data_IF_965317414025
#
_entry.id   IF_965317414025
#
_cell.length_a   1.000
_cell.length_b   1.000
_cell.length_c   1.000
_cell.angle_alpha   90.00
_cell.angle_beta   90.00
_cell.angle_gamma   90.00
#
_symmetry.space_group_name_H-M   'P 1'
#
loop_
_entity.id
_entity.type
_entity.pdbx_description
1 polymer ?
#
# COMPACT_ATOMS: atom_id res chain seq x y z
N UNK A 1 14.72 49.51 -1.95
CA UNK A 1 15.70 48.94 -3.20
C UNK A 1 15.66 47.34 -3.30
N UNK A 2 14.86 46.20 -4.23
CA UNK A 2 14.96 44.60 -4.05
C UNK A 2 16.67 44.80 -4.58
N UNK A 3 17.55 43.91 -3.82
CA UNK A 3 18.79 43.42 -4.53
C UNK A 3 18.21 42.23 -5.13
N UNK A 4 18.49 42.05 -6.66
CA UNK A 4 18.23 40.80 -7.39
C UNK A 4 19.25 39.91 -7.35
N UNK A 5 19.53 38.60 -6.83
CA UNK A 5 19.94 37.68 -6.55
C UNK A 5 19.59 36.61 -6.01
N UNK A 6 18.62 35.55 -6.61
CA UNK A 6 19.31 34.63 -7.04
C UNK A 6 18.44 34.02 -8.33
N UNK A 7 18.45 34.47 -9.26
CA UNK A 7 18.19 33.32 -11.19
C UNK A 7 19.33 32.26 -10.97
N UNK A 8 18.86 31.28 -10.26
CA UNK A 8 19.43 29.99 -10.34
C UNK A 8 18.99 28.83 -9.76
N UNK A 9 19.00 27.32 -10.42
CA UNK A 9 18.06 26.41 -9.48
C UNK A 9 19.43 25.59 -8.36
N UNK A 10 19.26 26.27 -7.27
CA UNK A 10 20.37 25.39 -6.41
C UNK A 10 20.41 23.95 -6.29
N UNK A 11 21.60 23.51 -6.43
CA UNK A 11 22.02 21.86 -5.87
C UNK A 11 21.10 21.49 -5.19
N UNK A 12 20.63 21.45 -4.38
CA UNK A 12 19.78 21.61 -2.69
C UNK A 12 18.48 21.27 -3.61
N UNK A 13 17.59 22.27 -4.13
CA UNK A 13 16.49 22.02 -4.84
C UNK A 13 16.55 20.83 -5.94
N UNK A 14 17.50 21.05 -6.65
CA UNK A 14 17.75 19.93 -7.74
C UNK A 14 17.91 18.68 -7.48
N UNK A 15 18.48 18.19 -6.21
CA UNK A 15 18.93 17.30 -5.30
C UNK A 15 16.86 16.83 -4.60
N UNK A 16 16.73 17.52 -4.15
CA UNK A 16 15.09 17.13 -3.40
C UNK A 16 14.28 16.98 -4.61
N UNK A 17 14.11 17.68 -5.97
CA UNK A 17 13.45 17.49 -6.94
C UNK A 17 13.95 15.72 -7.71
N UNK A 18 15.58 15.55 -7.73
CA UNK A 18 16.13 14.09 -8.04
C UNK A 18 14.89 13.13 -7.34
N UNK A 19 15.40 13.71 -5.67
CA UNK A 19 14.95 12.36 -4.84
C UNK A 19 13.35 12.21 -4.73
N UNK A 20 12.91 13.29 -5.20
CA UNK A 20 11.55 13.49 -5.27
C UNK A 20 10.61 12.29 -6.64
N UNK A 21 11.11 12.33 -7.99
CA UNK A 21 10.92 11.51 -8.78
C UNK A 21 11.73 10.12 -8.77
N UNK A 22 12.59 9.82 -7.98
CA UNK A 22 13.18 8.98 -7.45
C UNK A 22 12.80 7.65 -6.72
N UNK A 23 11.88 8.28 -5.63
CA UNK A 23 11.44 7.67 -4.43
C UNK A 23 10.19 7.30 -5.48
N UNK A 24 9.43 8.16 -5.56
CA UNK A 24 7.90 7.71 -6.73
C UNK A 24 7.46 7.12 -7.29
N UNK A 25 9.12 6.89 -8.21
CA UNK A 25 9.66 5.49 -8.88
C UNK A 25 9.57 4.17 -8.61
N UNK A 26 10.32 4.84 -7.26
CA UNK A 26 10.53 3.16 -6.28
C UNK A 26 9.23 2.80 -5.98
N UNK A 27 8.26 3.99 -5.03
CA UNK A 27 7.96 3.00 -4.88
C UNK A 27 6.38 2.62 -5.58
N UNK A 28 6.24 3.18 -7.06
CA UNK A 28 5.43 2.66 -7.88
C UNK A 28 5.84 1.12 -8.25
N UNK A 29 7.45 0.90 -8.15
CA UNK A 29 7.93 -0.28 -8.69
C UNK A 29 7.73 -0.94 -7.76
N UNK A 30 7.67 -0.74 -6.63
CA UNK A 30 7.57 -1.63 -5.67
C UNK A 30 6.40 -3.05 -5.90
N UNK A 31 5.26 -2.34 -6.29
CA UNK A 31 4.27 -3.66 -6.62
C UNK A 31 4.32 -4.66 -7.69
N UNK A 32 5.85 -4.14 -8.32
CA UNK A 32 5.48 -5.64 -9.48
C UNK A 32 6.02 -6.72 -9.11
N UNK A 33 7.18 -6.54 -8.27
CA UNK A 33 8.19 -7.91 -7.78
C UNK A 33 7.67 -8.88 -7.17
N UNK A 34 6.39 -9.04 -6.90
CA UNK A 34 6.15 -10.37 -6.61
C UNK A 34 4.73 -11.10 -7.14
N UNK A 35 3.60 -9.76 -7.86
CA UNK A 35 3.07 -10.17 -9.12
C UNK A 35 4.06 -10.65 -10.48
N UNK A 36 5.11 -10.40 -10.45
CA UNK A 36 6.19 -11.08 -11.16
C UNK A 36 6.63 -12.39 -10.93
N UNK A 37 7.22 -12.32 -9.78
CA UNK A 37 7.34 -13.49 -9.45
C UNK A 37 6.51 -14.76 -9.15
N UNK A 38 5.28 -14.35 -8.51
CA UNK A 38 4.06 -15.62 -8.95
C UNK A 38 3.86 -15.83 -10.22
N UNK A 39 3.99 -14.75 -11.59
CA UNK A 39 3.96 -15.54 -12.78
C UNK A 39 4.93 -16.30 -13.26
N UNK A 40 6.01 -16.00 -12.92
CA UNK A 40 7.29 -16.40 -13.36
C UNK A 40 7.44 -17.77 -12.90
N UNK A 41 6.82 -18.18 -11.64
CA UNK A 41 6.92 -19.43 -10.32
C UNK A 41 5.69 -20.29 -10.95
N UNK A 42 4.45 -19.68 -11.39
CA UNK A 42 3.54 -19.98 -11.94
C UNK A 42 2.53 -20.78 -10.73
N UNK A 43 2.72 -20.16 -9.32
CA UNK A 43 2.25 -20.16 -8.22
C UNK A 43 2.25 -19.27 -6.87
N UNK A 44 1.74 -19.36 -6.38
CA UNK A 44 1.40 -18.35 -5.17
C UNK A 44 2.26 -18.56 -3.60
N UNK A 45 2.75 -20.04 -3.97
CA UNK A 45 3.39 -20.89 -2.12
C UNK A 45 4.24 -19.76 -1.94
N UNK A 46 4.37 -19.75 -0.66
CA UNK A 46 5.14 -18.97 0.50
C UNK A 46 4.39 -17.77 0.85
N UNK A 47 3.82 -17.23 -0.05
CA UNK A 47 2.96 -16.19 0.54
C UNK A 47 1.36 -15.99 1.03
N UNK A 48 1.48 -15.30 1.85
CA UNK A 48 -0.35 -14.90 2.18
C UNK A 48 -1.14 -14.20 1.28
N UNK A 49 -2.58 -14.29 1.03
CA UNK A 49 -3.73 -13.88 0.20
C UNK A 49 -3.84 -12.60 0.85
N UNK A 50 -3.72 -12.33 2.13
CA UNK A 50 -4.00 -11.25 2.86
C UNK A 50 -3.83 -9.61 2.64
N UNK A 51 -1.63 -10.40 2.42
CA UNK A 51 -1.52 -9.14 2.08
C UNK A 51 -2.14 -8.38 0.40
N UNK A 52 -2.44 -9.24 -0.63
CA UNK A 52 -2.69 -8.24 -1.73
C UNK A 52 -4.48 -8.22 -1.09
N UNK A 53 -5.09 -8.87 -0.62
CA UNK A 53 -6.49 -8.73 -0.45
C UNK A 53 -6.45 -7.49 -0.16
N UNK A 54 -5.90 -7.14 1.40
CA UNK A 54 -6.05 -6.04 1.94
C UNK A 54 -5.50 -5.05 1.28
N UNK A 55 -4.65 -4.96 0.52
CA UNK A 55 -4.29 -3.91 -0.18
C UNK A 55 -5.27 -3.63 -1.36
N UNK A 56 -6.22 -4.36 -2.17
CA UNK A 56 -7.29 -4.00 -2.88
C UNK A 56 -8.58 -3.09 -2.38
N UNK A 57 -8.44 -3.55 -1.32
CA UNK A 57 -9.10 -3.17 -0.39
C UNK A 57 -9.12 -1.08 -0.25
N UNK A 58 -7.72 -1.45 0.31
CA UNK A 58 -7.67 0.19 1.18
C UNK A 58 -7.21 1.08 -0.26
N UNK A 59 -6.31 0.32 -1.16
CA UNK A 59 -6.47 1.00 -2.53
C UNK A 59 -7.87 1.37 -3.42
N UNK A 60 -8.84 0.98 -3.40
CA UNK A 60 -10.32 0.82 -3.87
C UNK A 60 -10.53 2.43 -2.49
N UNK A 61 -10.34 2.48 -1.59
CA UNK A 61 -11.20 2.99 -0.47
C UNK A 61 -9.94 4.57 -1.01
N UNK A 62 -8.58 4.44 -0.76
CA UNK A 62 -7.45 5.55 -1.45
C UNK A 62 -7.97 6.13 -2.91
N UNK A 63 -8.09 5.26 -3.41
CA UNK A 63 -8.79 5.63 -5.09
C UNK A 63 -9.72 6.31 -4.62
N UNK A 64 -11.19 5.77 -4.46
CA UNK A 64 -12.02 6.56 -4.72
C UNK A 64 -12.41 8.66 -3.59
N UNK A 65 -11.71 8.00 -2.73
CA UNK A 65 -10.76 9.29 -2.17
C UNK A 65 -10.23 10.55 -1.99
N UNK A 66 -9.06 9.94 -3.27
CA UNK A 66 -8.62 10.95 -3.99
C UNK A 66 -9.19 11.40 -5.02
N UNK A 67 -10.05 10.21 -6.14
CA UNK A 67 -11.22 10.97 -6.73
C UNK A 67 -11.76 12.06 -6.58
N UNK A 68 -12.33 11.61 -5.20
CA UNK A 68 -13.76 12.83 -4.53
C UNK A 68 -12.88 13.37 -4.32
N UNK A 69 -11.49 14.10 -3.32
CA UNK A 69 -11.19 14.98 -3.17
C UNK A 69 -10.24 16.07 -4.36
N UNK A 70 -10.06 15.72 -5.44
CA UNK A 70 -9.66 15.96 -6.38
C UNK A 70 -10.40 16.56 -7.70
N UNK A 71 -11.40 15.67 -7.54
CA UNK A 71 -12.36 15.86 -8.76
C UNK A 71 -13.67 16.59 -8.66
N UNK A 72 -14.48 15.86 -7.72
CA UNK A 72 -15.74 16.72 -6.92
C UNK A 72 -15.71 18.78 -6.29
N UNK A 73 -16.45 19.04 -7.12
CA UNK A 73 -16.45 20.43 -6.53
C UNK A 73 -17.58 20.63 -5.46
N UNK A 74 -18.45 19.66 -5.28
CA UNK A 74 -18.73 19.92 -3.86
C UNK A 74 -18.24 19.45 -2.52
N UNK A 75 -17.34 17.94 -3.00
CA UNK A 75 -16.61 17.58 -2.10
C UNK A 75 -15.57 18.95 -1.69
N UNK A 76 -14.93 19.23 -2.43
CA UNK A 76 -13.63 20.41 -2.57
C UNK A 76 -14.51 22.12 -1.73
N UNK A 77 -15.70 21.73 -1.94
CA UNK A 77 -16.63 22.94 -1.12
C UNK A 77 -16.94 22.89 0.43
N UNK A 78 -17.00 21.29 0.77
CA UNK A 78 -16.88 21.24 1.84
C UNK A 78 -15.70 21.15 2.63
N UNK A 79 -15.07 20.65 2.03
CA UNK A 79 -13.46 20.61 2.86
C UNK A 79 -13.51 21.87 2.85
N UNK A 80 -13.49 23.15 2.07
CA UNK A 80 -12.97 24.31 2.45
C UNK A 80 -13.31 24.63 3.02
N UNK A 81 -14.86 24.71 3.28
CA UNK A 81 -15.45 25.11 4.67
C UNK A 81 -15.50 24.93 6.03
N UNK A 82 -14.64 23.40 5.91
CA UNK A 82 -14.30 22.76 7.25
C UNK A 82 -12.75 23.36 7.50
N UNK A 83 -11.94 23.75 6.55
CA UNK A 83 -10.77 23.87 6.97
C UNK A 83 -10.13 25.34 6.38
N UNK A 84 -11.06 26.16 6.91
CA UNK A 84 -10.53 27.74 7.30
C UNK A 84 -10.12 27.96 5.65
N UNK A 85 -10.80 28.09 4.57
CA UNK A 85 -10.88 27.92 2.68
C UNK A 85 -9.70 27.42 2.15
N UNK A 86 -8.89 26.22 2.78
CA UNK A 86 -8.21 26.08 2.26
C UNK A 86 -8.65 24.57 1.33
N UNK A 87 -8.27 24.54 0.10
CA UNK A 87 -8.44 23.30 -0.90
C UNK A 87 -7.55 22.21 -0.47
N UNK A 88 -7.89 20.99 -0.66
CA UNK A 88 -7.66 19.30 -0.21
C UNK A 88 -6.31 19.37 -1.57
N UNK A 89 -4.93 18.80 -0.57
CA UNK A 89 -4.05 18.80 -1.11
C UNK A 89 -3.40 18.09 -1.99
N UNK A 90 -4.70 17.23 -2.33
CA UNK A 90 -4.60 16.02 -3.16
C UNK A 90 -4.53 16.69 -4.50
N UNK A 91 -3.44 16.01 -5.29
CA UNK A 91 -2.85 16.50 -6.93
C UNK A 91 -3.00 14.91 -7.72
N UNK A 92 -3.11 15.70 -8.76
CA UNK A 92 -3.39 14.43 -9.99
C UNK A 92 -2.34 13.08 -10.12
N UNK A 93 -1.33 13.41 -10.09
CA UNK A 93 -0.07 11.87 -9.40
C UNK A 93 -0.61 11.37 -8.20
N UNK A 94 -1.28 11.80 -7.26
CA UNK A 94 -1.82 10.88 -6.20
C UNK A 94 -3.30 10.43 -6.55
N UNK A 95 -3.82 10.85 -7.57
CA UNK A 95 -5.10 9.72 -8.15
C UNK A 95 -4.11 8.88 -8.98
N UNK A 96 -3.38 8.89 -9.68
CA UNK A 96 -3.04 8.16 -10.95
C UNK A 96 -2.23 7.11 -10.09
N UNK A 97 -1.55 7.47 -8.87
CA UNK A 97 -0.67 6.37 -8.10
C UNK A 97 -1.64 5.45 -7.05
N UNK A 98 -2.83 6.13 -6.79
CA UNK A 98 -3.80 5.23 -5.70
C UNK A 98 -4.46 4.51 -6.85
N UNK A 99 -4.41 4.63 -8.02
CA UNK A 99 -5.52 3.97 -9.41
C UNK A 99 -4.20 2.66 -9.70
N UNK A 100 -3.33 3.38 -10.01
CA UNK A 100 -1.83 2.46 -10.16
C UNK A 100 -1.89 1.08 -9.16
N UNK A 101 -1.82 1.60 -8.22
CA UNK A 101 -1.18 0.93 -6.98
C UNK A 101 -2.93 -0.27 -6.84
N UNK A 102 -3.79 0.25 -6.46
CA UNK A 102 -5.03 -0.56 -7.32
C UNK A 102 -5.36 -1.54 -8.23
N UNK A 103 -4.82 -1.96 -9.37
CA UNK A 103 -4.21 -2.22 -10.40
C UNK A 103 -3.81 -2.83 -10.13
N UNK A 104 -2.56 -3.00 -9.75
CA UNK A 104 -1.52 -3.74 -9.58
C UNK A 104 -1.68 -4.70 -8.05
N UNK A 105 -2.50 -4.10 -7.36
CA UNK A 105 -3.08 -4.79 -5.94
C UNK A 105 -4.03 -6.07 -6.78
N UNK A 106 -4.95 -5.42 -7.58
CA UNK A 106 -6.08 -6.26 -8.26
C UNK A 106 -5.53 -7.87 -8.82
N UNK A 107 -4.25 -7.31 -9.95
CA UNK A 107 -3.26 -8.45 -10.21
C UNK A 107 -3.00 -9.33 -9.88
N UNK A 108 -2.01 -8.80 -8.57
CA UNK A 108 -1.63 -9.39 -7.92
C UNK A 108 -2.61 -10.47 -6.98
N UNK A 109 -3.86 -9.92 -6.38
CA UNK A 109 -5.10 -10.60 -5.71
C UNK A 109 -5.58 -11.51 -6.37
N UNK A 110 -5.78 -11.60 -7.97
CA UNK A 110 -6.75 -12.51 -8.72
C UNK A 110 -5.53 -13.47 -8.91
N UNK A 111 -3.94 -13.32 -9.20
CA UNK A 111 -3.27 -14.66 -9.09
C UNK A 111 -3.54 -15.63 -7.85
N UNK A 112 -3.92 -15.25 -6.72
CA UNK A 112 -4.12 -16.08 -5.48
C UNK A 112 -5.79 -16.55 -5.93
N UNK A 113 -6.80 -15.59 -5.44
CA UNK A 113 -8.46 -16.22 -6.11
C UNK A 113 -8.39 -16.77 -7.24
N UNK A 114 -8.20 -16.24 -8.32
CA UNK A 114 -8.61 -17.25 -9.49
C UNK A 114 -7.51 -17.60 -10.67
N UNK A 115 -6.06 -18.20 -9.97
CA UNK A 115 -4.69 -18.06 -10.23
C UNK A 115 -4.70 -19.82 -11.24
N UNK A 116 -5.33 -20.34 -11.08
CA UNK A 116 -6.18 -21.79 -11.62
C UNK A 116 -7.27 -21.20 -12.87
N UNK A 117 -7.67 -20.46 -13.34
CA UNK A 117 -8.92 -20.18 -14.49
C UNK A 117 -8.13 -19.21 -15.21
N UNK A 118 -7.45 -17.95 -14.28
CA UNK A 118 -6.95 -16.72 -15.59
C UNK A 118 -5.29 -16.71 -15.78
N UNK A 119 -5.02 -17.28 -14.75
CA UNK A 119 -3.57 -17.37 -14.53
C UNK A 119 -2.87 -19.27 -15.29
N UNK A 120 -3.90 -19.90 -15.30
CA UNK A 120 -3.40 -21.40 -15.15
C UNK A 120 -2.46 -21.61 -14.95
N UNK A 121 -2.37 -21.53 -13.47
CA UNK A 121 -1.23 -21.88 -12.47
C UNK A 121 -1.85 -23.27 -12.12
N UNK A 122 -0.73 -24.39 -12.42
CA UNK A 122 -1.20 -25.22 -11.31
C UNK A 122 -1.42 -25.29 -9.93
N UNK A 123 -3.02 -26.61 -10.16
CA UNK A 123 -3.31 -26.77 -8.98
C UNK A 123 -2.83 -27.62 -8.15
N UNK A 124 -1.95 -27.25 -7.44
CA UNK A 124 -0.87 -27.94 -6.35
C UNK A 124 -2.10 -29.19 -5.59
N UNK A 125 -2.36 -30.35 -6.21
CA UNK A 125 -2.62 -31.38 -5.80
C UNK A 125 -1.90 -31.79 -4.77
N UNK A 126 -2.02 -31.41 -3.64
CA UNK A 126 -1.46 -32.40 -2.13
C UNK A 126 -2.62 -33.22 -2.24
N UNK A 127 -2.02 -34.86 -2.33
CA UNK A 127 -2.31 -36.10 -1.96
C UNK A 127 -2.17 -35.91 -0.93
N UNK A 128 -3.50 -35.47 0.21
CA UNK A 128 -3.91 -35.88 2.12
C UNK A 128 -5.20 -35.13 2.41
N UNK A 129 -6.38 -35.73 1.90
CA UNK A 129 -7.86 -35.21 3.12
C UNK A 129 -7.85 -33.78 3.26
N UNK A 130 -7.44 -32.72 2.20
CA UNK A 130 -8.04 -31.05 2.33
C UNK A 130 -8.54 -30.56 1.89
N UNK A 131 -8.92 -30.73 0.78
CA UNK A 131 -9.42 -29.86 -0.63
C UNK A 131 -9.31 -27.95 -0.05
N UNK A 132 -8.37 -27.54 0.36
CA UNK A 132 -8.06 -26.12 0.33
C UNK A 132 -6.41 -25.63 0.69
N UNK A 133 -5.88 -25.07 -0.89
CA UNK A 133 -4.78 -24.10 -0.31
C UNK A 133 -5.26 -23.24 1.04
N UNK A 134 -4.10 -23.69 1.79
CA UNK A 134 -4.21 -22.58 3.04
C UNK A 134 -4.07 -21.07 3.31
N UNK A 135 -3.31 -20.98 2.15
CA UNK A 135 -2.94 -19.40 1.35
C UNK A 135 -3.58 -19.10 0.64
N UNK A 136 -4.66 -19.33 0.19
CA UNK A 136 -5.65 -18.54 -0.98
C UNK A 136 -6.89 -18.58 -0.44
N UNK A 137 -7.24 -18.16 1.11
CA UNK A 137 -8.64 -17.99 1.75
C UNK A 137 -7.10 -16.40 2.83
N UNK A 138 -8.39 -15.45 2.54
CA UNK A 138 -7.97 -14.43 3.76
C UNK A 138 -8.49 -14.74 5.12
N UNK A 139 -7.09 -14.19 6.00
CA UNK A 139 -7.60 -14.52 7.26
C UNK A 139 -8.92 -14.09 8.08
N UNK A 140 -9.51 -14.33 9.06
CA UNK A 140 -10.12 -13.65 9.98
C UNK A 140 -10.05 -12.47 10.12
N UNK A 141 -9.17 -11.94 10.61
CA UNK A 141 -8.80 -10.66 10.72
C UNK A 141 -8.71 -10.02 9.35
N UNK A 142 -8.40 -10.33 7.97
CA UNK A 142 -8.43 -9.22 7.05
C UNK A 142 -9.92 -9.50 6.55
N UNK A 143 -10.69 -10.39 6.86
CA UNK A 143 -12.10 -10.21 6.47
C UNK A 143 -12.93 -9.19 7.94
N UNK A 144 -12.25 -9.54 8.86
CA UNK A 144 -12.45 -8.66 9.62
C UNK A 144 -12.97 -6.95 9.50
N UNK A 145 -11.64 -6.72 9.37
CA UNK A 145 -10.91 -5.40 8.67
C UNK A 145 -11.98 -5.17 7.44
N UNK A 146 -12.51 -6.35 6.69
CA UNK A 146 -13.04 -6.06 5.22
C UNK A 146 -14.38 -5.30 5.48
N UNK A 147 -14.98 -6.15 6.14
CA UNK A 147 -16.81 -5.79 6.71
C UNK A 147 -16.66 -4.96 7.72
N UNK A 148 -15.34 -4.38 9.04
CA UNK A 148 -15.40 -3.59 9.60
C UNK A 148 -15.56 -1.98 8.45
N UNK A 149 -14.45 -2.01 7.27
CA UNK A 149 -14.60 -1.07 6.34
C UNK A 149 -16.16 -0.45 5.55
N UNK A 150 -16.29 -1.69 5.19
CA UNK A 150 -17.78 -1.49 4.57
C UNK A 150 -18.70 -1.16 5.57
N UNK A 151 -18.97 -1.72 7.06
CA UNK A 151 -19.82 -0.74 7.60
C UNK A 151 -19.82 0.02 8.24
N UNK A 152 -18.58 0.82 8.42
CA UNK A 152 -18.13 1.91 8.64
C UNK A 152 -18.28 3.25 7.46
N UNK A 153 -17.93 3.02 6.58
CA UNK A 153 -18.45 3.70 5.29
C UNK A 153 -19.70 3.68 4.93
N UNK A 154 -20.89 2.62 5.46
CA UNK A 154 -21.82 2.39 5.11
C UNK A 154 -22.55 3.39 6.17
N UNK A 155 -21.77 3.09 7.76
CA UNK A 155 -22.85 3.59 8.57
C UNK A 155 -22.65 5.36 8.65
N UNK A 156 -21.25 5.79 7.82
CA UNK A 156 -21.07 7.43 7.70
C UNK A 156 -22.09 7.60 6.34
N UNK A 157 -22.45 6.83 5.39
CA UNK A 157 -23.29 7.11 4.32
C UNK A 157 -24.08 7.38 4.42
N UNK A 158 -25.18 6.42 5.45
CA UNK A 158 -26.50 6.40 6.47
C UNK A 158 -26.63 7.87 6.97
N UNK A 159 -25.63 8.11 7.68
CA UNK A 159 -25.63 9.92 8.37
C UNK A 159 -25.76 10.73 7.19
N UNK A 160 -25.00 10.67 6.41
CA UNK A 160 -25.47 11.59 5.54
C UNK A 160 -26.34 12.06 4.81
N UNK A 161 -26.81 11.01 4.31
CA UNK A 161 -28.20 10.31 3.48
C UNK A 161 -29.56 11.14 4.71
N UNK A 162 -29.17 10.74 6.04
CA UNK A 162 -29.83 11.06 7.15
C UNK A 162 -30.00 12.33 7.12
N UNK A 163 -28.97 13.19 7.74
CA UNK A 163 -28.83 15.01 7.50
C UNK A 163 -29.66 15.43 5.88
N UNK A 164 -29.30 14.82 5.03
CA UNK A 164 -29.68 15.43 3.91
C UNK A 164 -31.50 15.86 3.96
N UNK A 165 -31.78 14.07 3.81
CA UNK A 165 -33.70 14.16 4.31
C UNK A 165 -33.73 15.23 5.44
N UNK A 166 -33.11 15.54 5.92
CA UNK A 166 -34.39 16.52 7.04
C UNK A 166 -34.54 17.99 6.58
N UNK A 167 -34.99 18.11 5.38
CA UNK A 167 -35.57 19.49 4.60
C UNK A 167 -34.79 21.01 4.69
N UNK A 168 -33.56 21.10 5.32
CA UNK A 168 -32.79 22.19 5.77
C UNK A 168 -31.17 22.23 4.77
N UNK A 169 -30.94 23.30 4.43
CA UNK A 169 -29.79 23.14 4.04
C UNK A 169 -28.78 22.30 5.05
N UNK A 170 -27.98 21.66 4.32
CA UNK A 170 -26.88 21.01 5.18
C UNK A 170 -25.47 21.46 5.45
N UNK A 171 -25.12 22.17 6.71
CA UNK A 171 -24.03 23.03 6.90
C UNK A 171 -23.11 21.90 7.14
N UNK A 172 -21.90 22.04 5.76
CA UNK A 172 -20.60 21.49 5.90
C UNK A 172 -19.57 21.44 7.27
N UNK A 173 -19.86 22.77 7.82
CA UNK A 173 -18.99 22.74 8.62
C UNK A 173 -19.36 21.60 9.95
N UNK A 174 -20.65 21.41 10.46
CA UNK A 174 -21.30 21.03 11.49
C UNK A 174 -22.10 20.12 11.38
N UNK A 175 -22.28 19.11 10.23
CA UNK A 175 -23.32 18.73 9.49
C UNK A 175 -22.51 17.49 9.06
N UNK A 176 -23.34 16.04 9.21
CA UNK A 176 -22.57 15.11 8.14
C UNK A 176 -22.83 15.15 6.77
N UNK A 177 -22.01 15.80 5.65
CA UNK A 177 -21.82 15.74 4.19
C UNK A 177 -21.12 15.01 3.61
N UNK A 178 -20.79 14.80 2.25
CA UNK A 178 -20.11 13.49 1.57
C UNK A 178 -18.56 13.76 1.79
N UNK A 179 -18.07 15.12 2.31
CA UNK A 179 -16.51 14.86 2.67
C UNK A 179 -16.68 13.82 4.04
N UNK A 180 -17.43 13.47 4.76
CA UNK A 180 -17.03 12.79 5.44
C UNK A 180 -17.63 10.93 5.38
N UNK A 181 -17.55 10.73 4.20
CA UNK A 181 -17.80 9.50 3.70
C UNK A 181 -16.43 9.46 2.78
N UNK A 182 -15.61 10.09 2.50
CA UNK A 182 -14.46 10.56 1.96
C UNK A 182 -13.94 10.30 2.81
N UNK A 183 -13.72 10.94 3.60
CA UNK A 183 -12.68 10.56 5.17
C UNK A 183 -12.95 9.19 5.92
N UNK A 184 -14.34 8.92 5.80
CA UNK A 184 -14.37 6.87 6.41
C UNK A 184 -13.25 6.46 4.94
N UNK A 185 -13.47 6.78 3.76
CA UNK A 185 -12.71 6.11 2.85
C UNK A 185 -11.29 6.23 3.17
N UNK A 186 -10.78 7.61 3.54
CA UNK A 186 -9.06 7.40 3.40
C UNK A 186 -8.38 6.64 5.10
N UNK A 187 -9.44 6.82 5.64
CA UNK A 187 -9.37 6.07 6.97
C UNK A 187 -8.94 4.68 6.81
N UNK A 188 -10.08 4.11 5.92
CA UNK A 188 -10.19 2.50 5.84
C UNK A 188 -8.33 2.45 5.15
N UNK A 189 -7.78 2.59 4.04
CA UNK A 189 -6.40 2.89 3.71
C UNK A 189 -5.31 3.07 5.04
N UNK A 190 -5.56 3.84 5.81
CA UNK A 190 -4.68 3.96 7.28
C UNK A 190 -5.12 2.54 7.80
N UNK A 191 -6.60 2.56 8.19
CA UNK A 191 -6.22 1.12 9.18
C UNK A 191 -5.45 -0.61 8.26
N UNK A 192 -6.18 -0.64 6.93
CA UNK A 192 -5.66 -1.07 5.90
C UNK A 192 -3.34 -1.21 6.62
N UNK A 193 -3.58 -0.23 6.03
CA UNK A 193 -1.73 0.14 6.01
C UNK A 193 -1.30 -0.74 7.32
N UNK A 194 -1.64 -0.26 8.67
CA UNK A 194 -1.19 -0.96 10.14
C UNK A 194 -1.31 -2.39 9.73
N UNK A 195 -2.22 -2.91 9.18
CA UNK A 195 -2.72 -4.60 9.59
C UNK A 195 -1.73 -5.22 8.25
N UNK A 196 -1.45 -4.70 7.03
CA UNK A 196 -1.54 -5.64 6.15
C UNK A 196 -0.14 -6.27 5.87
N UNK A 197 1.12 -5.57 6.91
CA UNK A 197 2.29 -6.78 6.43
C UNK A 197 2.53 -7.44 8.02
N UNK A 198 1.23 -8.01 8.80
CA UNK A 198 1.65 -8.65 10.30
C UNK A 198 1.27 -9.96 9.58
N UNK A 199 0.09 -10.50 8.68
CA UNK A 199 0.11 -11.94 8.31
C UNK A 199 1.15 -12.47 7.84
N UNK A 200 2.08 -11.79 6.55
CA UNK A 200 3.17 -12.01 6.37
C UNK A 200 4.43 -12.87 7.17
N UNK A 201 4.47 -11.41 8.09
CA UNK A 201 5.56 -11.42 9.16
C UNK A 201 5.32 -12.91 9.79
N UNK A 202 4.06 -12.96 10.52
CA UNK A 202 3.21 -13.88 11.65
C UNK A 202 4.07 -15.46 10.80
N UNK A 203 3.43 -15.43 9.28
CA UNK A 203 3.64 -16.76 8.60
C UNK A 203 4.88 -16.79 8.20
N UNK A 204 6.00 -15.95 8.26
CA UNK A 204 7.78 -15.97 7.80
C UNK A 204 8.44 -16.70 9.46
N UNK A 205 7.62 -16.53 10.42
CA UNK A 205 7.53 -16.42 11.59
C UNK A 205 7.15 -18.15 12.07
N UNK A 206 6.29 -18.71 11.78
CA UNK A 206 5.81 -20.22 11.80
C UNK A 206 6.30 -20.84 10.75
N UNK A 207 6.91 -20.43 9.49
CA UNK A 207 7.72 -21.53 8.27
C UNK A 207 9.18 -21.47 8.34
N UNK A 208 9.45 -20.64 9.45
CA UNK A 208 11.16 -20.11 9.60
C UNK A 208 11.61 -20.25 8.50
N UNK A 209 10.90 -19.67 7.39
CA UNK A 209 11.42 -19.31 5.86
C UNK A 209 11.02 -17.69 5.42
N UNK A 210 11.34 -16.70 4.17
CA UNK A 210 10.53 -16.33 3.44
C UNK A 210 10.57 -16.49 1.86
N UNK A 211 11.05 -17.97 1.79
CA UNK A 211 10.74 -18.31 0.25
C UNK A 211 9.49 -17.94 -0.45
N UNK A 212 9.54 -17.44 -1.09
CA UNK A 212 8.40 -17.26 -2.23
C UNK A 212 7.60 -15.75 -2.06
N UNK A 213 8.22 -15.03 -1.01
CA UNK A 213 7.95 -13.57 -0.92
C UNK A 213 8.93 -12.83 -1.49
N UNK A 214 8.95 -11.82 -2.26
CA UNK A 214 9.87 -11.60 -2.94
C UNK A 214 10.54 -10.37 -2.02
N UNK A 215 11.98 -10.06 -2.04
CA UNK A 215 12.92 -9.24 -1.09
C UNK A 215 12.60 -8.12 -1.55
N UNK A 216 13.13 -8.04 -3.46
CA UNK A 216 12.67 -7.21 -4.22
C UNK A 216 11.71 -6.04 -4.20
N UNK A 217 10.83 -6.59 -3.63
CA UNK A 217 9.58 -5.66 -3.27
C UNK A 217 9.76 -4.84 -2.11
N UNK A 218 10.37 -5.21 -1.13
CA UNK A 218 10.26 -4.67 0.71
C UNK A 218 11.81 -3.62 0.12
N UNK A 219 12.93 -3.92 -0.67
CA UNK A 219 14.15 -3.35 -0.89
C UNK A 219 13.94 -1.83 -1.76
N UNK A 220 12.72 -2.20 -2.62
CA UNK A 220 11.82 -1.20 -3.49
C UNK A 220 11.32 0.33 -2.20
N UNK A 221 10.48 -0.47 -1.62
CA UNK A 221 9.79 0.43 -0.60
C UNK A 221 10.85 1.04 0.34
N UNK A 222 11.96 0.45 1.02
CA UNK A 222 12.34 0.89 1.96
C UNK A 222 13.02 1.92 1.07
N UNK A 223 14.11 1.86 -0.27
CA UNK A 223 15.00 2.96 -0.48
C UNK A 223 13.76 3.94 -0.98
N UNK A 224 12.72 3.74 -1.19
CA UNK A 224 11.41 4.68 -1.71
C UNK A 224 11.71 5.72 -0.51
N UNK A 225 10.79 5.09 1.08
CA UNK A 225 10.83 5.46 1.97
C UNK A 225 12.00 6.16 3.11
N UNK A 226 13.00 5.69 2.40
CA UNK A 226 14.18 6.69 2.73
C UNK A 226 14.77 8.04 2.09
N UNK A 227 14.84 7.83 0.96
CA UNK A 227 14.63 8.65 0.06
C UNK A 227 13.42 9.95 -0.17
N UNK A 228 12.18 9.61 1.00
CA UNK A 228 11.17 10.78 0.84
C UNK A 228 11.40 11.35 2.32
N UNK A 229 11.93 10.72 3.00
CA UNK A 229 12.47 10.96 4.42
C UNK A 229 13.94 12.12 3.80
N UNK A 230 14.87 11.80 3.49
CA UNK A 230 15.82 12.80 2.82
C UNK A 230 15.48 13.63 1.89
N UNK A 231 14.10 13.79 1.03
CA UNK A 231 13.90 14.47 0.35
C UNK A 231 13.35 15.87 1.40
N UNK A 232 12.27 15.32 2.34
CA UNK A 232 11.49 15.78 3.35
C UNK A 232 12.60 17.08 4.01
N UNK A 233 13.55 16.76 4.55
CA UNK A 233 15.20 16.59 5.46
C UNK A 233 15.44 17.84 4.31
N UNK A 234 15.58 18.02 3.39
CA UNK A 234 16.19 18.72 2.44
C UNK A 234 15.41 20.24 2.52
N UNK A 235 13.52 19.72 1.98
CA UNK A 235 13.30 20.79 2.19
C UNK A 235 12.76 21.84 3.03
N UNK A 236 12.40 20.74 4.11
CA UNK A 236 12.55 22.12 5.48
C UNK A 236 13.77 22.66 6.00
N UNK A 237 14.90 22.12 5.74
CA UNK A 237 16.32 23.05 5.77
C UNK A 237 16.06 24.06 4.65
N UNK A 238 15.40 24.13 4.08
CA UNK A 238 15.61 25.24 3.08
C UNK A 238 14.45 26.30 3.07
N UNK A 239 13.51 25.47 3.88
CA UNK A 239 12.69 26.52 4.24
C UNK A 239 12.87 27.00 5.31
N UNK A 240 13.67 26.77 5.88
CA UNK A 240 13.86 27.02 7.55
C UNK A 240 12.81 27.01 8.48
N UNK A 241 11.85 25.67 8.28
CA UNK A 241 10.61 25.29 8.81
C UNK A 241 10.76 23.48 8.66
N UNK A 242 10.64 23.42 10.08
CA UNK A 242 10.83 21.94 10.31
C UNK A 242 8.99 21.46 10.37
N UNK A 243 7.64 22.42 10.72
CA UNK A 243 7.37 22.02 10.66
C UNK A 243 6.41 20.98 9.72
N UNK A 244 6.42 21.51 8.49
CA UNK A 244 6.45 20.79 7.47
C UNK A 244 6.10 19.11 7.89
N UNK A 245 7.12 18.73 8.04
CA UNK A 245 7.57 16.95 8.70
C UNK A 245 6.65 17.19 9.68
N UNK A 246 5.63 17.71 10.76
CA UNK A 246 4.68 16.92 11.58
C UNK A 246 3.52 17.76 11.30
N UNK A 247 3.32 18.36 10.51
CA UNK A 247 2.22 18.99 9.87
C UNK A 247 1.43 18.11 8.56
N UNK A 248 2.09 17.35 8.33
CA UNK A 248 1.33 15.72 7.66
C UNK A 248 1.35 14.96 8.29
N UNK A 249 0.84 14.20 9.80
CA UNK A 249 0.97 12.90 10.52
C UNK A 249 0.32 11.87 9.69
N UNK A 250 -0.41 11.71 9.13
CA UNK A 250 -0.66 11.09 8.13
C UNK A 250 0.28 10.17 7.05
N UNK A 251 0.77 11.18 6.56
CA UNK A 251 2.27 11.28 5.26
C UNK A 251 3.05 10.97 6.21
N UNK A 252 3.30 11.09 6.91
CA UNK A 252 4.48 10.58 7.96
C UNK A 252 4.60 9.41 8.89
N UNK A 253 3.09 8.96 9.07
CA UNK A 253 2.89 7.51 9.58
C UNK A 253 2.97 6.77 9.02
N UNK A 254 2.33 7.18 7.34
CA UNK A 254 2.38 5.96 6.70
C UNK A 254 3.69 5.04 6.09
N UNK A 255 4.35 6.19 5.88
CA UNK A 255 6.40 6.10 5.84
C UNK A 255 7.10 5.50 6.51
N UNK A 256 6.78 5.64 8.16
CA UNK A 256 7.26 5.41 9.57
C UNK A 256 7.01 3.91 9.49
N UNK A 257 5.57 3.01 9.19
CA UNK A 257 5.01 2.28 9.32
C UNK A 257 5.40 1.24 8.53
N UNK A 258 5.77 1.60 6.93
CA UNK A 258 6.07 0.61 5.74
C UNK A 258 7.59 0.07 6.47
N UNK A 259 8.31 1.56 6.74
CA UNK A 259 9.74 1.03 7.17
C UNK A 259 10.12 0.12 8.52
N UNK A 260 9.28 0.66 9.34
CA UNK A 260 9.54 -0.78 10.10
C UNK A 260 9.11 -1.72 9.93
N UNK A 261 7.89 -2.31 9.52
CA UNK A 261 7.62 -3.50 8.99
C UNK A 261 8.78 -4.05 7.67
N UNK A 262 9.56 -3.39 6.61
CA UNK A 262 10.52 -3.41 6.29
C UNK A 262 11.71 -3.86 6.57
N UNK A 263 12.09 -3.01 7.87
CA UNK A 263 13.14 -3.54 8.65
C UNK A 263 12.97 -4.64 9.15
N UNK A 264 11.99 -5.49 9.64
CA UNK A 264 11.66 -6.51 10.13
C UNK A 264 12.00 -7.73 9.04
N UNK A 265 11.12 -7.81 8.00
CA UNK A 265 10.91 -8.40 6.65
C UNK A 265 12.50 -8.57 6.16
N UNK A 266 13.20 -7.56 5.88
CA UNK A 266 14.75 -7.76 5.65
C UNK A 266 15.55 -8.31 6.79
N UNK A 267 15.43 -8.45 8.30
CA UNK A 267 16.05 -8.73 9.37
C UNK A 267 15.36 -10.32 9.40
N UNK A 268 14.34 -10.91 8.71
CA UNK A 268 13.50 -12.00 8.61
C UNK A 268 14.39 -12.69 7.59
N UNK A 269 14.66 -12.21 6.53
CA UNK A 269 15.33 -12.59 5.23
C UNK A 269 16.71 -12.97 5.20
N UNK A 270 17.48 -11.87 5.73
CA UNK A 270 19.13 -11.95 5.38
C UNK A 270 19.79 -12.25 6.76
N UNK A 271 18.88 -12.11 8.48
CA UNK A 271 19.52 -12.74 9.31
C UNK A 271 19.03 -14.17 9.71
N UNK A 272 17.59 -13.76 10.33
CA UNK A 272 17.06 -15.19 11.11
C UNK A 272 16.94 -16.10 9.76
N UNK A 273 16.34 -16.25 9.15
CA UNK A 273 15.94 -16.99 8.13
C UNK A 273 17.13 -17.07 6.93
N UNK A 274 18.42 -17.00 6.59
CA UNK A 274 19.76 -17.02 6.02
C UNK A 274 19.93 -18.75 6.25
N UNK A 275 19.31 -19.08 5.06
CA UNK A 275 19.93 -20.84 4.46
C UNK A 275 21.49 -19.97 3.81
N UNK A 276 22.23 -21.23 4.55
CA UNK A 276 23.70 -21.31 4.14
C UNK A 276 23.84 -22.17 2.96
N UNK A 277 24.08 -21.51 1.49
CA UNK A 277 24.41 -22.85 0.22
C UNK A 277 23.51 -21.87 -0.72
N UNK A 278 23.80 -22.17 -1.85
CA UNK A 278 23.30 -21.83 -3.02
C UNK A 278 23.11 -20.32 -3.21
N UNK A 279 24.03 -19.55 -4.06
CA UNK A 279 24.41 -18.51 -4.87
C UNK A 279 23.51 -18.90 -5.99
N UNK A 280 22.07 -19.21 -5.85
CA UNK A 280 20.95 -18.51 -7.25
C UNK A 280 20.36 -17.45 -6.35
N UNK A 281 20.28 -16.94 -7.74
CA UNK A 281 19.64 -15.53 -7.76
C UNK A 281 17.96 -15.42 -7.28
N UNK A 282 17.50 -14.94 -6.34
CA UNK A 282 16.03 -15.32 -5.93
C UNK A 282 15.44 -16.01 -7.06
N UNK A 283 15.35 -15.68 -8.43
CA UNK A 283 14.57 -15.82 -9.30
C UNK A 283 15.08 -17.76 -9.76
N UNK A 284 16.00 -17.90 -8.96
CA UNK A 284 16.87 -19.65 -9.64
C UNK A 284 16.15 -20.54 -8.25
N UNK A 285 15.84 -20.14 -6.76
CA UNK A 285 15.26 -20.79 -5.75
C UNK A 285 13.96 -21.21 -6.00
N UNK A 286 13.52 -21.45 -7.67
CA UNK A 286 12.79 -22.04 -7.92
C UNK A 286 12.32 -23.53 -7.22
N UNK A 287 11.38 -23.96 -6.87
CA UNK A 287 11.20 -25.69 -6.69
C UNK A 287 12.57 -26.08 -7.13
N UNK A 288 12.88 -27.49 -6.59
CA UNK A 288 14.10 -28.08 -7.56
C UNK A 288 13.31 -29.15 -8.28
N UNK A 289 13.67 -29.53 -9.74
CA UNK A 289 13.17 -30.29 -10.22
C UNK A 289 13.04 -31.39 -9.72
N UNK A 290 12.26 -32.23 -9.41
CA UNK A 290 12.21 -33.33 -9.39
C UNK A 290 12.86 -33.63 -8.14
N UNK A 291 12.60 -33.97 -6.65
CA UNK A 291 12.76 -35.21 -5.62
C UNK A 291 11.10 -36.25 -5.95
N UNK A 292 10.95 -36.98 -7.49
CA UNK A 292 11.44 -37.99 -8.18
C UNK A 292 12.67 -38.72 -7.42
N UNK A 293 12.39 -39.17 -6.68
CA UNK A 293 13.80 -40.25 -6.20
C UNK A 293 12.38 -41.14 -5.61
N UNK A 294 12.56 -42.15 -6.51
CA UNK A 294 12.05 -43.09 -6.66
C UNK A 294 12.77 -44.10 -5.61
N UNK A 295 11.45 -44.22 -4.75
CA UNK A 295 11.27 -45.39 -3.49
C UNK A 295 11.35 -46.67 -4.40
N UNK A 296 11.93 -47.42 -5.43
CA UNK A 296 11.92 -48.71 -5.81
C UNK A 296 12.36 -49.57 -4.32
#
# INVERSE_FOLDING_TARGET
MPSTDDGGGGFLPFISAGFGWIYFTLWSLSFYPQALLNFRRRSTTGTTVDFPWLNVLGFSAYSASNIALYYSPAVRRQYAARNSRLTPTVQFNDVVFALHGLVLSAITASQYLVGGSLWRFPRTTHHHHSNVNPGARPSRLALGLTAGAFVGVGATALLVLGARSGGRDVDPVVDWCDLDVVYALGYVKIAVTLVKYTPQLLTNIRNQSTEGWSIWQILLDITGGLLSIAQQGIDSYLQHDWSGITSNPVKFGLGQISIFFDLLFILQHYVLYRKKGVDGTETERLLPPGEERRLD
#
